data_IF_970961253298
#
_entry.id   IF_970961253298
#
_cell.length_a   1.000
_cell.length_b   1.000
_cell.length_c   1.000
_cell.angle_alpha   90.00
_cell.angle_beta   90.00
_cell.angle_gamma   90.00
#
_symmetry.space_group_name_H-M   'P 1'
#
loop_
_entity.id
_entity.type
_entity.pdbx_description
1 polymer ?
#
# COMPACT_ATOMS: atom_id res chain seq x y z
N UNK A 1 -6.43 -0.26 1.44
CA UNK A 1 -6.92 -0.96 2.26
C UNK A 1 -6.64 -0.93 3.59
N UNK A 2 -7.31 -1.51 4.92
CA UNK A 2 -7.28 -1.67 6.20
C UNK A 2 -8.35 -2.27 6.47
N UNK A 3 -8.26 -2.60 7.86
CA UNK A 3 -9.73 -3.65 8.91
C UNK A 3 -10.66 -2.41 8.30
N UNK A 4 -11.87 -3.14 8.04
CA UNK A 4 -12.91 -2.78 7.99
C UNK A 4 -13.01 -1.17 8.92
N UNK A 5 -13.07 -2.23 10.23
CA UNK A 5 -13.71 -1.31 11.76
C UNK A 5 -12.71 -0.20 11.68
N UNK A 6 -11.65 0.27 10.77
CA UNK A 6 -10.47 1.38 10.71
C UNK A 6 -11.18 2.10 9.65
N UNK A 7 -11.47 1.60 8.23
CA UNK A 7 -12.09 2.01 7.17
C UNK A 7 -13.34 2.87 7.87
N UNK A 8 -14.11 2.13 8.09
CA UNK A 8 -15.30 2.72 8.83
C UNK A 8 -15.59 4.20 9.86
N UNK A 9 -14.29 4.27 10.48
CA UNK A 9 -14.15 4.85 11.09
C UNK A 9 -13.56 6.11 11.02
N UNK A 10 -12.54 6.18 9.97
CA UNK A 10 -11.75 7.24 9.21
C UNK A 10 -13.04 7.65 8.30
N UNK A 11 -14.00 6.96 7.62
CA UNK A 11 -14.99 7.61 6.98
C UNK A 11 -16.24 7.91 7.60
N UNK A 12 -16.28 8.45 9.31
CA UNK A 12 -17.54 8.77 9.89
C UNK A 12 -18.95 7.53 9.33
N UNK A 13 -18.67 6.32 9.46
CA UNK A 13 -19.61 5.38 8.84
C UNK A 13 -19.97 6.03 7.12
N UNK A 14 -19.40 7.04 6.87
CA UNK A 14 -20.14 7.21 5.29
C UNK A 14 -19.07 6.11 4.42
N UNK A 15 -20.38 5.06 3.52
CA UNK A 15 -19.74 4.26 2.84
C UNK A 15 -18.94 5.24 1.59
N UNK A 16 -17.43 4.98 1.19
CA UNK A 16 -16.80 5.11 0.12
C UNK A 16 -16.80 3.97 -0.59
N UNK A 17 -17.06 4.13 -1.97
CA UNK A 17 -16.84 2.83 -2.49
C UNK A 17 -15.18 3.18 -2.94
N UNK A 18 -14.53 2.03 -3.07
CA UNK A 18 -13.08 1.42 -3.89
C UNK A 18 -13.48 1.98 -5.14
N UNK A 19 -14.42 2.43 -5.94
CA UNK A 19 -14.88 2.60 -7.47
C UNK A 19 -14.72 4.02 -7.34
N UNK A 20 -14.30 5.26 -6.21
CA UNK A 20 -14.45 6.19 -6.15
C UNK A 20 -12.48 6.69 -6.22
N UNK A 21 -11.98 6.16 -5.97
CA UNK A 21 -10.79 5.82 -5.44
C UNK A 21 -9.53 6.64 -6.50
N UNK A 22 -9.60 6.28 -8.28
CA UNK A 22 -9.28 6.67 -9.06
C UNK A 22 -9.97 8.39 -8.97
N UNK A 23 -11.20 8.75 -8.79
CA UNK A 23 -11.69 10.49 -8.92
C UNK A 23 -11.31 10.83 -7.63
N UNK A 24 -10.27 10.38 -6.78
CA UNK A 24 -9.99 11.01 -5.29
C UNK A 24 -8.13 11.44 -5.64
N UNK A 25 -8.04 10.46 -6.53
CA UNK A 25 -6.30 10.47 -6.82
C UNK A 25 -6.48 12.00 -7.74
N UNK A 26 -7.30 12.02 -8.64
CA UNK A 26 -7.32 13.26 -9.70
C UNK A 26 -7.35 14.60 -9.00
N UNK A 27 -8.86 14.12 -8.07
CA UNK A 27 -9.43 15.59 -7.11
C UNK A 27 -8.18 16.17 -6.07
N UNK A 28 -7.39 15.12 -5.95
CA UNK A 28 -5.69 15.76 -5.16
C UNK A 28 -4.96 15.74 -6.24
N UNK A 29 -4.87 15.21 -6.93
CA UNK A 29 -3.92 15.81 -8.12
C UNK A 29 -4.10 17.75 -8.52
N UNK A 30 -5.61 17.47 -8.88
CA UNK A 30 -5.99 18.99 -9.08
C UNK A 30 -6.10 19.85 -8.00
N UNK A 31 -6.09 19.72 -6.94
CA UNK A 31 -5.68 20.26 -5.61
C UNK A 31 -4.19 20.78 -5.66
N UNK A 32 -3.67 20.09 -5.62
CA UNK A 32 -1.86 20.05 -5.71
C UNK A 32 -1.39 20.97 -6.95
N UNK A 33 -1.84 21.00 -7.59
CA UNK A 33 -1.56 21.55 -9.19
C UNK A 33 -2.41 22.60 -9.25
N UNK A 34 -3.46 23.53 -8.50
CA UNK A 34 -4.11 24.23 -8.91
C UNK A 34 -5.37 24.08 -9.84
N UNK A 35 -5.33 23.12 -10.45
CA UNK A 35 -6.26 22.44 -12.09
C UNK A 35 -7.04 21.80 -12.12
N UNK A 36 -8.40 21.98 -10.85
CA UNK A 36 -9.57 21.32 -10.64
C UNK A 36 -10.37 22.05 -12.49
N UNK A 37 -10.76 21.25 -12.94
CA UNK A 37 -11.79 21.56 -13.80
C UNK A 37 -12.60 22.56 -13.47
N UNK A 38 -13.23 23.55 -14.78
CA UNK A 38 -13.79 24.49 -14.12
C UNK A 38 -15.40 24.03 -13.74
N UNK A 39 -16.02 22.86 -14.21
CA UNK A 39 -16.87 22.09 -14.10
C UNK A 39 -17.23 21.37 -12.46
N UNK A 40 -15.94 21.30 -12.35
CA UNK A 40 -15.62 20.66 -10.37
C UNK A 40 -16.06 21.16 -9.53
N UNK A 41 -16.83 20.34 -8.61
CA UNK A 41 -17.91 20.32 -7.46
C UNK A 41 -17.25 21.46 -6.45
N UNK A 42 -16.34 21.30 -6.14
CA UNK A 42 -15.21 22.58 -5.70
C UNK A 42 -14.06 23.19 -6.58
N UNK A 43 -14.58 23.78 -7.75
CA UNK A 43 -13.64 24.57 -8.14
C UNK A 43 -13.13 25.56 -7.92
N UNK A 44 -14.10 26.81 -6.84
CA UNK A 44 -13.52 27.42 -6.21
C UNK A 44 -12.34 27.63 -5.19
N UNK A 45 -12.18 25.88 -4.57
CA UNK A 45 -11.22 26.16 -3.75
C UNK A 45 -9.95 26.01 -3.88
N UNK A 46 -9.13 26.28 -3.41
CA UNK A 46 -7.26 26.72 -3.94
C UNK A 46 -6.57 25.94 -2.53
N UNK A 47 -5.62 25.05 -2.26
CA UNK A 47 -4.87 24.44 -2.23
C UNK A 47 -3.93 25.85 -1.47
N UNK A 48 -3.52 26.16 0.10
CA UNK A 48 -2.89 26.91 0.64
C UNK A 48 -1.69 26.78 0.97
N UNK A 49 -0.33 27.43 1.22
CA UNK A 49 0.03 27.63 -0.47
C UNK A 49 -0.03 27.54 -1.16
N UNK A 50 0.11 28.35 -2.34
CA UNK A 50 0.14 27.91 -3.44
C UNK A 50 1.76 27.99 -4.51
N UNK A 51 2.33 26.90 -4.71
CA UNK A 51 3.84 26.52 -5.06
C UNK A 51 3.96 26.29 -6.40
N UNK A 52 4.96 26.41 -6.73
CA UNK A 52 5.11 25.90 -8.07
C UNK A 52 5.38 24.45 -8.36
N UNK A 53 5.28 23.87 -7.35
CA UNK A 53 6.07 22.34 -7.47
C UNK A 53 4.97 21.92 -6.27
N UNK A 54 4.03 20.61 -6.70
CA UNK A 54 4.04 19.96 -6.03
C UNK A 54 4.98 18.84 -5.23
N UNK A 55 4.27 17.86 -4.22
CA UNK A 55 5.07 16.74 -3.63
C UNK A 55 4.51 15.82 -4.56
N UNK A 56 5.57 14.76 -4.97
CA UNK A 56 5.66 13.40 -5.86
C UNK A 56 4.13 12.61 -5.17
N UNK A 57 3.75 12.12 -5.85
CA UNK A 57 2.44 10.91 -5.71
C UNK A 57 2.66 9.99 -6.16
N UNK A 58 2.95 8.83 -5.17
CA UNK A 58 3.41 7.88 -5.20
C UNK A 58 1.88 7.00 -4.63
N UNK A 59 1.74 5.78 -5.57
CA UNK A 59 0.35 4.83 -5.11
C UNK A 59 0.98 3.73 -4.86
N UNK A 60 0.67 3.22 -3.54
CA UNK A 60 1.10 2.13 -2.68
C UNK A 60 0.04 1.01 -2.99
N UNK A 61 0.61 -0.46 -3.01
CA UNK A 61 -0.07 -1.47 -3.35
C UNK A 61 0.45 -2.77 -3.40
N UNK A 62 -0.35 -3.99 -3.42
CA UNK A 62 0.40 -5.31 -3.04
C UNK A 62 -0.08 -6.27 -4.35
N UNK A 63 -1.23 -5.63 -5.18
CA UNK A 63 -1.80 -6.39 -5.96
C UNK A 63 -1.88 -5.74 -7.54
N UNK A 64 -2.26 -6.52 -8.45
CA UNK A 64 -1.97 -6.28 -9.71
C UNK A 64 -2.83 -4.91 -10.06
N UNK A 65 -4.36 -4.71 -9.36
CA UNK A 65 -5.28 -3.89 -9.85
C UNK A 65 -4.33 -2.74 -9.58
N UNK A 66 -3.77 -2.81 -8.15
CA UNK A 66 -3.14 -1.22 -7.58
C UNK A 66 -2.09 -1.07 -8.85
N UNK A 67 -1.27 -1.85 -9.45
CA UNK A 67 -0.59 -1.68 -10.16
C UNK A 67 -1.07 -1.33 -11.52
N UNK A 68 -2.21 -1.96 -12.11
CA UNK A 68 -2.56 -0.83 -13.18
C UNK A 68 -3.55 0.35 -12.88
N UNK A 69 -3.47 0.87 -12.00
CA UNK A 69 -4.29 1.93 -11.64
C UNK A 69 -3.32 2.91 -10.98
N UNK A 70 -2.39 2.44 -10.97
CA UNK A 70 -1.19 3.21 -10.81
C UNK A 70 -0.62 4.26 -11.98
N UNK A 71 -0.74 3.26 -12.78
CA UNK A 71 0.02 3.04 -14.09
C UNK A 71 -1.10 3.77 -15.11
N UNK A 72 -2.79 4.10 -15.00
CA UNK A 72 -3.42 4.27 -15.60
C UNK A 72 -3.70 5.90 -15.09
N UNK A 73 -3.36 6.54 -13.83
CA UNK A 73 -3.11 7.84 -13.45
C UNK A 73 -2.27 8.08 -13.45
N UNK A 74 -1.41 7.78 -14.32
CA UNK A 74 -0.26 8.12 -14.05
C UNK A 74 1.09 8.25 -13.56
N UNK A 75 0.82 8.15 -11.52
CA UNK A 75 1.46 8.38 -10.40
C UNK A 75 2.77 6.95 -10.47
N UNK A 76 3.53 7.50 -9.61
CA UNK A 76 4.32 6.45 -9.36
C UNK A 76 4.16 5.53 -8.25
N UNK A 77 4.64 4.67 -8.81
CA UNK A 77 4.53 3.00 -7.92
C UNK A 77 5.12 2.23 -6.88
N UNK A 78 4.69 2.09 -5.69
CA UNK A 78 5.87 1.41 -4.67
C UNK A 78 4.63 0.20 -4.63
N UNK A 79 5.25 -1.06 -4.86
CA UNK A 79 4.88 -2.25 -4.43
C UNK A 79 5.28 -2.99 -3.46
N UNK A 80 4.78 -3.34 -2.51
CA UNK A 80 4.34 -4.04 -0.99
C UNK A 80 4.89 -5.41 -1.21
N UNK A 81 5.67 -6.34 -1.78
CA UNK A 81 6.37 -7.48 -1.92
C UNK A 81 5.71 -8.24 -0.41
N UNK A 82 5.71 -8.03 0.64
CA UNK A 82 5.98 -8.29 2.14
C UNK A 82 4.31 -8.42 2.71
N UNK A 83 3.15 -7.93 1.57
CA UNK A 83 2.07 -7.90 1.71
C UNK A 83 1.07 -9.02 0.43
N UNK A 84 0.13 -9.94 0.63
CA UNK A 84 0.07 -10.44 -0.21
C UNK A 84 0.64 -11.50 -0.92
N UNK A 85 -0.11 -12.04 -2.04
CA UNK A 85 0.54 -13.62 -2.97
C UNK A 85 0.59 -12.50 -4.59
N UNK A 86 0.77 -11.17 -4.76
CA UNK A 86 1.04 -10.71 -5.93
C UNK A 86 2.23 -10.80 -6.28
N UNK A 87 2.78 -11.59 -7.32
CA UNK A 87 3.95 -11.47 -8.12
C UNK A 87 4.70 -10.20 -8.10
N UNK A 88 5.95 -9.72 -7.43
CA UNK A 88 6.55 -8.49 -7.76
C UNK A 88 6.83 -7.88 -8.88
N UNK A 89 7.29 -8.61 -10.03
CA UNK A 89 7.93 -8.81 -11.61
C UNK A 89 6.42 -8.51 -12.19
N UNK A 90 5.54 -9.24 -11.89
CA UNK A 90 4.70 -8.93 -13.23
C UNK A 90 3.97 -7.71 -12.63
N UNK A 91 3.32 -7.34 -11.07
CA UNK A 91 3.00 -6.41 -10.84
C UNK A 91 3.80 -4.65 -11.71
N UNK A 92 5.16 -4.72 -11.29
CA UNK A 92 5.71 -4.02 -11.97
C UNK A 92 6.04 -4.13 -13.51
N UNK A 93 5.46 -5.08 -14.28
CA UNK A 93 5.41 -5.21 -15.69
C UNK A 93 3.97 -4.48 -15.96
N UNK A 94 3.12 -5.15 -14.78
CA UNK A 94 1.77 -4.70 -15.66
C UNK A 94 1.63 -3.19 -15.43
N UNK A 95 2.30 -2.52 -14.44
CA UNK A 95 2.56 -0.79 -14.34
C UNK A 95 3.17 -0.45 -15.26
N UNK A 96 4.23 -0.43 -15.72
CA UNK A 96 5.08 -0.44 -17.02
C UNK A 96 4.41 -0.46 -18.06
N UNK A 97 3.71 -1.49 -18.74
CA UNK A 97 3.06 -1.58 -19.66
C UNK A 97 1.96 -1.30 -19.71
N UNK A 98 0.73 -0.83 -19.07
CA UNK A 98 0.08 0.10 -18.98
C UNK A 98 0.19 1.65 -18.51
N UNK A 99 0.93 1.96 -18.22
CA UNK A 99 1.70 3.43 -18.02
C UNK A 99 1.14 4.45 -18.99
N UNK A 100 0.37 5.58 -18.50
CA UNK A 100 -0.02 6.51 -19.25
C UNK A 100 0.76 7.73 -18.66
N UNK A 101 1.46 8.45 -19.56
CA UNK A 101 1.99 9.52 -19.27
C UNK A 101 1.00 10.71 -18.58
N UNK A 102 1.44 11.36 -17.62
CA UNK A 102 0.45 12.49 -16.79
C UNK A 102 1.47 13.68 -16.76
N UNK A 103 0.90 14.91 -15.88
CA UNK A 103 1.30 15.78 -15.37
C UNK A 103 2.17 15.61 -14.10
N UNK A 104 1.87 14.54 -14.01
CA UNK A 104 2.45 13.74 -12.34
C UNK A 104 4.19 13.20 -12.95
N UNK A 105 4.07 12.54 -13.78
CA UNK A 105 5.07 11.79 -14.46
C UNK A 105 5.12 11.41 -16.22
N UNK A 106 6.01 12.00 -16.87
CA UNK A 106 5.74 11.55 -17.84
C UNK A 106 7.01 10.34 -18.14
N UNK A 107 7.04 9.43 -17.61
CA UNK A 107 7.99 8.23 -17.14
C UNK A 107 7.39 7.38 -16.30
N UNK A 108 7.41 6.17 -16.24
CA UNK A 108 6.93 5.35 -15.03
C UNK A 108 8.21 5.07 -14.31
N UNK A 109 7.96 5.31 -13.03
CA UNK A 109 8.98 5.50 -11.78
C UNK A 109 8.57 4.27 -10.61
N UNK A 110 8.75 3.52 -10.47
CA UNK A 110 8.48 2.38 -9.41
C UNK A 110 9.67 1.98 -8.56
N UNK A 111 9.30 1.29 -7.70
CA UNK A 111 10.21 0.87 -6.45
C UNK A 111 9.16 -0.31 -5.61
N UNK A 112 9.96 -1.79 -5.77
CA UNK A 112 9.56 -2.31 -4.93
C UNK A 112 10.46 -2.25 -3.44
N UNK A 113 9.10 -2.52 -2.36
CA UNK A 113 9.19 -2.88 -0.44
C UNK A 113 9.47 -3.95 -0.49
N UNK A 114 10.35 -4.86 0.50
CA UNK A 114 10.69 -5.67 0.79
C UNK A 114 11.04 -5.56 2.49
N UNK A 115 10.37 -6.41 3.35
CA UNK A 115 10.82 -6.65 4.80
C UNK A 115 12.57 -7.51 4.72
N UNK A 116 13.01 -6.64 5.39
CA UNK A 116 14.52 -7.46 6.08
C UNK A 116 14.64 -7.47 7.25
N UNK A 117 15.27 -8.83 7.55
CA UNK A 117 14.99 -9.05 9.06
C UNK A 117 17.04 -9.37 9.04
N UNK A 118 17.51 -8.69 10.04
CA UNK A 118 19.39 -8.50 9.72
C UNK A 118 19.73 -8.99 11.32
N UNK A 119 20.76 -9.52 11.47
CA UNK A 119 21.30 -9.98 12.61
C UNK A 119 22.41 -10.51 12.93
N UNK A 120 23.74 -10.94 13.48
CA UNK A 120 24.84 -11.01 13.44
C UNK A 120 24.80 -12.27 12.79
N UNK A 121 24.13 -13.49 12.97
CA UNK A 121 23.76 -14.97 12.38
C UNK A 121 22.62 -15.25 12.11
N UNK A 122 22.25 -15.96 11.29
CA UNK A 122 21.16 -16.36 10.62
C UNK A 122 20.34 -16.69 11.82
N UNK A 123 20.48 -17.18 12.75
CA UNK A 123 20.17 -18.27 13.95
C UNK A 123 19.49 -16.84 14.63
N UNK A 124 19.93 -16.02 14.68
CA UNK A 124 19.43 -15.31 15.28
C UNK A 124 18.72 -13.93 14.37
N UNK A 125 18.65 -13.95 12.87
CA UNK A 125 17.87 -13.61 11.92
C UNK A 125 16.67 -14.22 12.38
N UNK A 126 16.67 -15.00 12.40
CA UNK A 126 15.42 -16.34 11.86
C UNK A 126 14.52 -15.90 13.66
N UNK A 127 15.22 -15.73 14.09
CA UNK A 127 14.55 -15.70 15.56
C UNK A 127 14.06 -14.40 16.14
N UNK A 128 14.59 -13.26 15.46
CA UNK A 128 13.82 -12.04 15.48
C UNK A 128 12.94 -11.62 14.46
N UNK A 129 12.78 -12.89 12.61
CA UNK A 129 12.03 -13.11 12.22
C UNK A 129 10.21 -13.92 12.87
N UNK A 130 10.19 -14.55 13.63
CA UNK A 130 9.21 -14.73 14.54
C UNK A 130 8.31 -14.02 15.04
N UNK A 131 8.26 -12.40 15.32
CA UNK A 131 7.61 -11.53 15.81
C UNK A 131 6.76 -11.25 14.16
N UNK A 132 7.69 -11.34 12.66
CA UNK A 132 6.80 -11.00 11.47
C UNK A 132 6.23 -12.05 11.36
N UNK A 133 6.50 -13.16 11.09
CA UNK A 133 5.93 -14.59 10.88
C UNK A 133 4.65 -14.05 11.43
N UNK A 134 4.40 -14.63 13.15
CA UNK A 134 3.63 -14.34 13.84
C UNK A 134 2.46 -12.61 13.45
N UNK A 135 3.14 -11.60 13.08
CA UNK A 135 2.41 -10.92 12.34
C UNK A 135 1.34 -10.87 11.30
N UNK A 136 2.10 -11.37 10.47
CA UNK A 136 1.46 -11.61 9.42
C UNK A 136 0.80 -12.87 9.15
N UNK A 137 0.91 -13.79 9.68
CA UNK A 137 -0.22 -14.95 10.20
C UNK A 137 -1.40 -14.55 10.97
N UNK A 138 -1.31 -13.32 11.96
CA UNK A 138 -2.00 -12.75 12.52
C UNK A 138 -3.09 -12.30 11.83
N UNK A 139 -2.30 -11.46 11.05
CA UNK A 139 -3.33 -10.60 10.01
C UNK A 139 -3.70 -11.48 8.50
N UNK A 140 -3.58 -12.96 8.31
CA UNK A 140 -3.94 -13.36 7.28
C UNK A 140 -5.46 -13.87 7.63
N UNK A 141 -5.41 -14.40 9.31
CA UNK A 141 -6.70 -14.68 10.18
C UNK A 141 -7.66 -13.62 10.21
N UNK A 142 -7.44 -12.66 9.67
CA UNK A 142 -8.22 -11.42 10.58
C UNK A 142 -8.21 -11.35 11.69
N UNK A 143 -7.14 -11.60 12.32
CA UNK A 143 -7.03 -11.29 13.89
C UNK A 143 -6.70 -10.13 14.39
N UNK A 144 -6.63 -9.18 15.15
CA UNK A 144 -6.35 -7.78 15.96
C UNK A 144 -5.04 -8.49 16.57
N UNK A 145 -4.35 -7.88 16.77
CA UNK A 145 -3.06 -8.10 17.84
C UNK A 145 -3.21 -6.32 18.61
N UNK A 146 -3.21 -6.76 19.74
CA UNK A 146 -3.20 -5.67 20.62
C UNK A 146 -1.79 -4.36 20.23
N UNK A 147 -0.87 -5.29 20.15
CA UNK A 147 0.54 -4.69 19.26
C UNK A 147 1.18 -5.41 18.66
N UNK A 148 2.55 -5.19 18.22
CA UNK A 148 3.51 -6.21 17.19
C UNK A 148 3.93 -6.67 18.13
N UNK A 149 3.86 -8.53 17.87
CA UNK A 149 4.48 -9.56 18.31
C UNK A 149 5.78 -9.45 18.90
N UNK A 150 6.08 -9.65 20.34
CA UNK A 150 7.41 -9.65 20.68
C UNK A 150 7.70 -11.33 20.12
N UNK A 151 9.47 -11.27 19.99
CA UNK A 151 10.22 -12.57 19.89
C UNK A 151 9.53 -13.57 20.89
N UNK A 152 9.41 -13.32 22.04
CA UNK A 152 9.13 -14.07 23.38
C UNK A 152 7.76 -14.35 23.03
N UNK A 153 6.72 -13.75 22.84
CA UNK A 153 4.99 -13.86 22.11
C UNK A 153 4.98 -14.92 20.88
N UNK A 154 5.88 -14.90 20.43
CA UNK A 154 5.85 -15.98 19.13
C UNK A 154 6.63 -17.07 19.21
N UNK A 155 7.75 -17.35 19.97
CA UNK A 155 8.22 -18.22 20.32
C UNK A 155 7.18 -19.43 21.17
N UNK A 156 6.19 -18.34 21.97
CA UNK A 156 5.25 -19.32 23.02
C UNK A 156 3.89 -19.70 22.51
N UNK A 157 3.91 -19.45 21.00
CA UNK A 157 2.45 -18.92 20.35
C UNK A 157 2.38 -20.71 19.61
N UNK A 158 1.33 -21.09 19.80
CA UNK A 158 0.83 -22.44 19.44
C UNK A 158 0.56 -22.78 18.32
N UNK A 159 1.87 -22.61 17.25
CA UNK A 159 2.22 -22.58 15.92
C UNK A 159 1.31 -24.73 15.24
N UNK A 160 0.60 -24.27 14.36
CA UNK A 160 -0.12 -25.60 13.69
C UNK A 160 0.35 -26.18 12.64
N UNK A 161 0.59 -27.32 11.84
CA UNK A 161 1.81 -27.57 10.46
C UNK A 161 1.13 -26.72 9.78
N UNK A 162 -0.28 -26.01 9.80
CA UNK A 162 -0.57 -24.94 8.71
C UNK A 162 -0.52 -23.72 8.63
N UNK A 163 0.25 -23.30 10.09
CA UNK A 163 0.56 -22.00 10.19
C UNK A 163 1.97 -21.84 9.49
N UNK A 164 2.81 -23.17 9.68
CA UNK A 164 4.13 -23.18 9.15
C UNK A 164 4.14 -23.35 7.88
N UNK A 165 3.08 -24.07 7.13
CA UNK A 165 2.87 -23.75 5.89
C UNK A 165 2.55 -22.51 5.10
N UNK A 166 1.63 -21.98 6.12
CA UNK A 166 1.00 -20.78 5.78
C UNK A 166 2.54 -19.52 5.86
N UNK A 167 3.95 -19.49 6.35
CA UNK A 167 4.77 -18.52 6.90
C UNK A 167 5.56 -18.89 5.94
N UNK A 168 5.61 -20.22 5.22
CA UNK A 168 6.57 -20.80 3.97
C UNK A 168 6.17 -20.29 3.08
N UNK A 169 4.97 -19.51 2.64
CA UNK A 169 4.50 -19.72 1.25
C UNK A 169 4.55 -17.68 1.01
#
# INVERSE_FOLDING_TARGET
GGMPISTRALQEGKYTSVDSYPQQIADLTGYLYDSLPANHRFAALHASPIIPTAPEIWLLGSSYDSARLAAEQGTAFGFAQFFGNADCEQALRIYREHFTPSMLNEKPHSLAAVLVVCADTEEEANQLALSTDLFFLSLSRGMLLPSFPSVRTAQNYPYTENDYAMIRN
#
